data_IF_609577319094
#
_entry.id   IF_609577319094
#
_cell.length_a   1.000
_cell.length_b   1.000
_cell.length_c   1.000
_cell.angle_alpha   90.00
_cell.angle_beta   90.00
_cell.angle_gamma   90.00
#
_symmetry.space_group_name_H-M   'P 1'
#
loop_
_entity.id
_entity.type
_entity.pdbx_description
1 polymer ?
#
# COMPACT_ATOMS: atom_id res chain seq x y z
N UNK A 1 -11.69 16.00 -1.00
CA UNK A 1 -11.14 15.98 -2.52
C UNK A 1 -10.08 15.00 -2.53
N UNK A 2 -9.83 13.49 -3.31
CA UNK A 2 -9.00 13.11 -2.93
C UNK A 2 -8.14 13.56 -3.88
N UNK A 3 -6.78 13.81 -3.06
CA UNK A 3 -5.58 14.37 -3.46
C UNK A 3 -4.80 13.05 -4.30
N UNK A 4 -4.88 13.33 -5.68
CA UNK A 4 -3.85 12.63 -6.54
C UNK A 4 -2.10 13.07 -6.01
N UNK A 5 -1.92 12.08 -4.81
CA UNK A 5 -0.54 12.46 -4.14
C UNK A 5 0.63 11.79 -5.07
N UNK A 6 1.12 12.13 -6.03
CA UNK A 6 2.11 11.54 -6.97
C UNK A 6 3.39 11.24 -6.15
N UNK A 7 4.23 10.29 -6.47
CA UNK A 7 5.38 9.62 -5.82
C UNK A 7 6.51 10.47 -6.14
N UNK A 8 6.98 11.28 -5.49
CA UNK A 8 8.00 12.38 -5.54
C UNK A 8 9.38 11.93 -5.93
N UNK A 9 9.70 10.79 -5.56
CA UNK A 9 11.51 10.37 -5.41
C UNK A 9 11.05 8.55 -5.21
N UNK A 10 12.32 8.39 -5.61
CA UNK A 10 12.90 7.18 -5.32
C UNK A 10 12.76 6.41 -4.06
N UNK A 11 12.58 6.61 -3.23
CA UNK A 11 12.59 6.29 -1.85
C UNK A 11 10.80 6.10 -1.58
N UNK A 12 9.87 6.82 -1.91
CA UNK A 12 8.67 6.76 -1.30
C UNK A 12 8.23 5.52 -2.93
N UNK A 13 8.90 6.14 -4.06
CA UNK A 13 8.49 4.46 -4.97
C UNK A 13 9.26 2.93 -4.44
N UNK A 14 10.12 2.80 -3.68
CA UNK A 14 11.25 1.44 -3.08
C UNK A 14 10.01 1.25 -2.45
N UNK A 15 9.49 2.32 -1.41
CA UNK A 15 8.10 2.00 -0.60
C UNK A 15 7.19 1.36 -0.74
N UNK A 16 6.18 1.89 -1.74
CA UNK A 16 5.05 1.74 -2.61
C UNK A 16 5.10 0.14 -3.17
N UNK A 17 6.62 -0.25 -3.50
CA UNK A 17 6.82 -1.38 -4.14
C UNK A 17 7.07 -2.77 -3.22
N UNK A 18 7.93 -2.34 -2.02
CA UNK A 18 7.61 -3.05 -1.16
C UNK A 18 6.61 -3.13 -0.07
N UNK A 19 5.73 -2.23 -0.12
CA UNK A 19 4.24 -2.62 0.33
C UNK A 19 3.72 -3.75 -0.56
N UNK A 20 3.15 -3.72 -1.57
CA UNK A 20 2.48 -4.23 -2.44
C UNK A 20 3.19 -5.87 -2.33
N UNK A 21 4.91 -5.87 -2.84
CA UNK A 21 5.48 -6.92 -2.39
C UNK A 21 5.40 -7.37 -1.34
N UNK A 22 5.22 -7.37 0.06
CA UNK A 22 4.70 -7.79 1.26
C UNK A 22 3.85 -8.23 1.98
N UNK A 23 2.48 -7.46 1.21
CA UNK A 23 0.85 -7.85 1.12
C UNK A 23 1.00 -9.12 0.54
N UNK A 24 1.37 -9.10 -0.93
CA UNK A 24 1.33 -10.12 -1.85
C UNK A 24 1.78 -11.63 -1.61
N UNK A 25 3.06 -11.52 -0.80
CA UNK A 25 4.00 -12.52 0.17
C UNK A 25 3.20 -13.17 1.56
N UNK A 26 2.28 -12.22 2.51
CA UNK A 26 1.63 -12.54 3.18
C UNK A 26 -0.12 -13.23 3.29
N UNK A 27 -0.53 -12.98 1.38
CA UNK A 27 -1.79 -12.97 1.27
C UNK A 27 -1.61 -14.50 0.51
N UNK A 28 -0.02 -14.61 0.19
CA UNK A 28 -0.01 -15.96 -0.72
C UNK A 28 -0.32 -15.85 -2.22
N UNK A 29 -0.56 -14.54 -2.81
CA UNK A 29 -0.87 -14.08 -3.92
C UNK A 29 0.19 -12.88 -4.96
N UNK A 30 -0.34 -13.07 -6.47
CA UNK A 30 0.37 -11.93 -7.11
C UNK A 30 0.61 -10.93 -6.70
N UNK A 31 1.56 -10.12 -7.16
CA UNK A 31 1.95 -8.52 -6.56
C UNK A 31 1.16 -7.62 -8.02
N UNK A 32 0.84 -8.08 -8.68
CA UNK A 32 -0.04 -7.37 -9.65
C UNK A 32 -1.57 -7.35 -9.08
N UNK A 33 -2.14 -8.56 -8.57
CA UNK A 33 -3.28 -8.81 -8.08
C UNK A 33 -3.12 -7.20 -7.21
N UNK A 34 -2.28 -7.47 -6.23
CA UNK A 34 -2.49 -6.48 -4.79
C UNK A 34 -1.79 -5.10 -5.46
N UNK A 35 -1.33 -4.66 -6.65
CA UNK A 35 -0.85 -3.75 -7.53
C UNK A 35 -2.49 -2.70 -7.79
N UNK A 36 -3.14 -4.15 -8.06
CA UNK A 36 -4.40 -3.40 -8.79
C UNK A 36 -5.56 -3.09 -7.33
N UNK A 37 -4.95 -4.09 -6.59
CA UNK A 37 -5.97 -3.65 -5.23
C UNK A 37 -5.77 -1.90 -5.16
N UNK A 38 -4.90 -1.58 -4.86
CA UNK A 38 -4.27 -0.99 -4.28
C UNK A 38 -3.96 0.71 -5.39
N UNK A 39 -4.76 0.59 -6.32
CA UNK A 39 -4.67 1.17 -7.51
C UNK A 39 -5.93 1.60 -8.21
N UNK A 40 -6.50 0.73 -8.68
CA UNK A 40 -7.66 0.43 -9.88
C UNK A 40 -8.49 0.33 -9.07
N UNK A 41 -8.73 -0.81 -7.87
CA UNK A 41 -10.07 -0.86 -7.24
C UNK A 41 -10.13 0.11 -6.06
N UNK A 42 -9.13 0.70 -5.54
CA UNK A 42 -8.96 1.57 -4.51
C UNK A 42 -7.73 2.73 -4.84
N UNK A 43 -7.64 3.43 -3.76
CA UNK A 43 -7.01 4.75 -3.66
C UNK A 43 -6.03 4.37 -2.57
N UNK A 44 -5.50 3.07 -2.11
CA UNK A 44 -4.86 2.75 -1.08
C UNK A 44 -3.37 3.01 -1.35
N UNK A 45 -2.93 3.02 -2.65
CA UNK A 45 -1.47 3.67 -3.01
C UNK A 45 -1.50 5.20 -2.70
N UNK A 46 -1.96 5.80 -3.58
CA UNK A 46 -2.40 7.10 -3.42
C UNK A 46 -2.74 7.84 -2.26
N UNK A 47 -3.97 7.45 -1.38
CA UNK A 47 -4.23 7.99 -0.26
C UNK A 47 -4.18 7.57 0.80
N UNK A 48 -3.44 6.56 1.25
CA UNK A 48 -2.74 6.19 1.91
C UNK A 48 -1.32 5.58 2.34
N UNK A 49 -0.49 4.97 1.48
CA UNK A 49 0.32 4.17 1.49
C UNK A 49 1.61 5.88 0.91
N UNK A 50 1.22 6.22 0.22
CA UNK A 50 2.19 7.47 -0.54
C UNK A 50 2.01 9.11 0.58
N UNK A 51 0.58 9.08 0.93
CA UNK A 51 0.52 10.56 1.78
C UNK A 51 1.42 9.51 3.02
N UNK A 52 1.36 8.95 4.51
CA UNK A 52 1.87 8.43 5.06
C UNK A 52 3.20 7.90 4.98
N UNK A 53 3.85 7.56 4.27
CA UNK A 53 5.14 7.60 3.75
C UNK A 53 6.58 7.50 5.05
N UNK A 54 6.33 8.86 5.83
CA UNK A 54 7.09 9.02 6.44
C UNK A 54 6.95 9.16 7.89
N UNK A 55 5.58 7.89 8.45
CA UNK A 55 5.52 7.17 9.61
C UNK A 55 5.48 5.92 8.82
N UNK A 56 5.15 5.58 8.22
CA UNK A 56 4.80 4.26 7.93
C UNK A 56 6.25 3.51 8.17
N UNK A 57 6.97 4.30 7.05
CA UNK A 57 8.40 3.57 6.78
C UNK A 57 9.49 3.77 7.62
N UNK A 58 8.96 4.11 8.66
CA UNK A 58 9.76 3.85 10.18
C UNK A 58 9.51 3.15 11.29
N UNK A 59 8.24 2.06 10.98
CA UNK A 59 7.14 0.79 11.46
C UNK A 59 8.07 -0.40 11.07
N UNK A 60 7.84 -1.53 11.91
CA UNK A 60 8.34 -2.99 11.45
C UNK A 60 7.36 -3.59 9.79
N UNK A 61 8.04 -4.39 9.19
CA UNK A 61 7.39 -5.14 8.03
C UNK A 61 6.09 -5.84 8.79
N UNK A 62 6.27 -6.48 10.09
CA UNK A 62 4.74 -7.22 10.02
C UNK A 62 4.22 -6.08 10.34
N UNK A 63 4.08 -4.55 10.59
CA UNK A 63 3.27 -3.94 11.43
C UNK A 63 2.74 -3.16 9.60
N UNK A 64 3.53 -2.63 9.07
CA UNK A 64 2.69 -2.16 7.76
C UNK A 64 2.53 -3.14 7.42
N UNK A 65 2.57 -4.46 6.99
CA UNK A 65 1.56 -5.55 6.23
C UNK A 65 0.32 -5.59 7.13
N UNK A 66 0.29 -5.82 8.26
CA UNK A 66 -0.66 -5.76 9.06
C UNK A 66 -1.94 -4.56 8.92
N UNK A 67 -1.36 -3.25 9.11
CA UNK A 67 -1.94 -2.21 8.98
C UNK A 67 -2.45 -2.06 7.55
N UNK A 68 -1.89 -2.15 6.14
CA UNK A 68 -2.27 -2.14 5.01
C UNK A 68 -3.62 -3.03 4.95
N UNK A 69 -3.51 -4.30 5.13
CA UNK A 69 -4.75 -5.58 5.69
C UNK A 69 -5.90 -5.30 6.19
N UNK A 70 -5.73 -4.55 7.20
CA UNK A 70 -7.14 -3.69 7.92
C UNK A 70 -7.29 -1.78 7.40
N UNK A 71 -6.90 -1.82 6.45
CA UNK A 71 -7.07 -0.44 5.79
C UNK A 71 -7.73 -0.93 4.30
N UNK A 72 -7.20 -2.05 3.42
CA UNK A 72 -8.37 -3.40 3.03
C UNK A 72 -9.67 -3.47 3.79
N UNK A 73 -9.31 -3.95 4.36
CA UNK A 73 -10.96 -4.39 4.75
C UNK A 73 -11.63 -3.19 5.25
N UNK A 74 -11.19 -1.96 6.05
CA UNK A 74 -12.06 -1.20 6.46
C UNK A 74 -12.61 -0.50 5.01
N UNK A 75 -11.47 -0.68 3.97
CA UNK A 75 -12.12 0.47 2.49
C UNK A 75 -12.97 -1.01 2.05
N UNK A 76 -13.08 -2.22 2.02
CA UNK A 76 -13.93 -3.14 1.35
C UNK A 76 -13.36 -3.79 0.22
N UNK A 77 -11.80 -3.52 0.12
CA UNK A 77 -10.81 -4.19 -0.93
C UNK A 77 -10.48 -5.54 -1.13
N UNK A 78 -10.73 -6.28 -1.94
CA UNK A 78 -10.10 -7.49 -2.24
C UNK A 78 -9.38 -7.59 -3.20
N UNK A 79 -8.47 -8.87 -3.05
CA UNK A 79 -7.35 -8.86 -4.04
C UNK A 79 -7.64 -10.41 -4.38
#
# INVERSE_FOLDING_TARGET
MMTDVKIKNSSELEFAVFCIENVAAKLGVDAERVYQAFTEKSDILNGYIVPEYEVLHTQSREYIVDDLLDVMKERGVEV
#
